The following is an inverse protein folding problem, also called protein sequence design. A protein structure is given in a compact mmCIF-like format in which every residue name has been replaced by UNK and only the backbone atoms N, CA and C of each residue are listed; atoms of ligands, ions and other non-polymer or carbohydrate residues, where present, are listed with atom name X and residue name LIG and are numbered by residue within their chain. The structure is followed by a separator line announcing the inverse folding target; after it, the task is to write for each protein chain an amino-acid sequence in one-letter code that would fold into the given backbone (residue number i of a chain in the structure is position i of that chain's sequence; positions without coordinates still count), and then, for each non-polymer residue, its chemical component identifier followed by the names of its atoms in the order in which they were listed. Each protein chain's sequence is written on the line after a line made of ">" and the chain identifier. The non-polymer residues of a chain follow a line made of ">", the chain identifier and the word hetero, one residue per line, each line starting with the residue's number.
data_IF_718193030463
#
_entry.id   IF_718193030463
#
_cell.length_a   1.000
_cell.length_b   1.000
_cell.length_c   1.000
_cell.angle_alpha   90.00
_cell.angle_beta   90.00
_cell.angle_gamma   90.00
#
_symmetry.space_group_name_H-M   'P 1'
#
loop_
_entity.id
_entity.type
_entity.pdbx_description
1 polymer ?
#
# COMPACT_ATOMS: atom_id res chain seq x y z
N UNK A 1 -3.54 -2.55 30.26
CA UNK A 1 -4.29 -2.87 29.87
C UNK A 1 -4.44 -4.19 30.01
N UNK A 2 -5.53 -4.60 30.65
CA UNK A 2 -6.42 -5.85 31.05
C UNK A 2 -6.25 -6.42 29.34
N UNK A 3 -6.21 -7.78 30.39
CA UNK A 3 -6.63 -9.05 28.74
C UNK A 3 -8.27 -8.94 28.53
N UNK A 4 -9.11 -8.34 29.19
CA UNK A 4 -10.14 -8.07 28.76
C UNK A 4 -10.15 -7.21 28.04
N UNK A 5 -10.13 -5.84 28.12
CA UNK A 5 -10.36 -4.98 27.31
C UNK A 5 -9.12 -5.24 26.24
N UNK A 6 -8.19 -5.92 25.99
CA UNK A 6 -7.81 -6.86 24.65
C UNK A 6 -8.79 -7.17 23.68
N UNK A 7 -9.22 -8.18 24.68
CA UNK A 7 -10.34 -9.30 24.01
C UNK A 7 -11.38 -8.42 23.50
N UNK A 8 -12.32 -7.19 24.44
CA UNK A 8 -13.13 -6.71 23.77
C UNK A 8 -12.91 -5.90 22.10
N UNK A 9 -11.50 -5.07 22.25
CA UNK A 9 -10.75 -4.60 21.42
C UNK A 9 -10.61 -5.49 19.89
N UNK A 10 -10.53 -6.52 20.18
CA UNK A 10 -10.83 -7.71 18.99
C UNK A 10 -11.24 -8.41 18.65
N UNK A 11 -12.60 -8.27 19.77
CA UNK A 11 -13.81 -8.38 19.09
C UNK A 11 -14.58 -7.47 18.76
N UNK A 12 -14.63 -6.14 18.89
CA UNK A 12 -15.34 -5.45 18.05
C UNK A 12 -14.06 -4.82 16.32
N UNK A 13 -12.97 -4.87 16.23
CA UNK A 13 -12.37 -5.29 15.61
C UNK A 13 -13.18 -6.17 14.28
N UNK A 14 -13.01 -7.20 14.68
CA UNK A 14 -13.52 -8.65 14.00
C UNK A 14 -15.25 -8.02 13.65
N UNK A 15 -16.00 -7.66 14.21
CA UNK A 15 -17.17 -7.00 13.69
C UNK A 15 -17.48 -5.94 12.63
N UNK A 16 -16.33 -5.30 12.42
CA UNK A 16 -16.41 -3.68 11.53
C UNK A 16 -15.72 -4.34 10.28
N UNK A 17 -14.95 -5.54 10.45
CA UNK A 17 -14.17 -5.36 8.51
C UNK A 17 -14.49 -6.21 8.09
N UNK A 18 -15.90 -6.78 7.77
CA UNK A 18 -16.60 -7.10 6.70
C UNK A 18 -17.01 -6.44 5.68
N UNK A 19 -17.27 -5.44 5.95
CA UNK A 19 -18.22 -4.40 4.99
C UNK A 19 -16.84 -3.40 4.34
N UNK A 20 -15.96 -2.96 5.35
CA UNK A 20 -14.79 -2.12 4.83
C UNK A 20 -14.22 -3.02 3.96
N UNK A 21 -13.62 -4.16 3.87
CA UNK A 21 -12.61 -4.46 2.87
C UNK A 21 -13.41 -5.52 1.62
N UNK A 22 -15.06 -5.66 1.88
CA UNK A 22 -15.91 -5.98 0.78
C UNK A 22 -15.53 -4.23 -0.02
N UNK A 23 -15.88 -3.50 0.48
CA UNK A 23 -16.26 -1.97 -0.36
C UNK A 23 -14.98 -1.77 -0.81
N UNK A 24 -13.96 -1.63 -0.35
CA UNK A 24 -12.40 -1.87 -0.96
C UNK A 24 -12.09 -2.41 -1.82
N UNK A 25 -12.23 -3.72 -1.69
CA UNK A 25 -12.30 -4.90 -2.90
C UNK A 25 -12.95 -4.36 -4.35
N UNK A 26 -14.33 -4.20 -3.90
CA UNK A 26 -15.26 -3.86 -5.01
C UNK A 26 -14.77 -2.69 -5.70
N UNK A 27 -14.43 -1.38 -5.09
CA UNK A 27 -13.39 0.06 -5.21
C UNK A 27 -12.51 -0.48 -6.52
N UNK A 28 -11.83 -1.78 -6.15
CA UNK A 28 -10.45 -1.85 -7.35
C UNK A 28 -10.67 -2.17 -8.55
N UNK A 29 -11.97 -3.44 -8.19
CA UNK A 29 -12.95 -4.12 -9.31
C UNK A 29 -13.08 -3.21 -10.05
N UNK A 30 -13.54 -1.80 -9.76
CA UNK A 30 -13.71 -0.55 -10.70
C UNK A 30 -13.26 0.14 -11.55
N UNK A 31 -11.68 0.11 -11.05
CA UNK A 31 -11.05 1.25 -12.08
C UNK A 31 -10.90 0.73 -13.19
N UNK A 32 -11.04 -0.23 -13.53
CA UNK A 32 -10.42 -0.92 -15.09
C UNK A 32 -12.10 -0.21 -16.02
N UNK A 33 -13.01 0.00 -15.03
CA UNK A 33 -14.34 0.38 -15.62
C UNK A 33 -14.63 1.76 -15.71
N UNK A 34 -13.78 2.27 -15.33
CA UNK A 34 -13.75 4.00 -15.11
C UNK A 34 -13.42 4.45 -16.54
N UNK A 35 -14.49 6.15 -17.09
CA UNK A 35 -14.21 6.30 -18.45
C UNK A 35 -12.80 6.93 -18.67
N UNK A 36 -12.50 6.95 -19.64
CA UNK A 36 -10.99 7.43 -20.17
C UNK A 36 -10.28 8.05 -19.61
N UNK A 37 -11.16 9.42 -19.42
CA UNK A 37 -10.60 10.66 -18.54
C UNK A 37 -10.53 10.47 -17.13
N UNK A 38 -11.02 9.54 -16.47
CA UNK A 38 -10.73 9.65 -15.67
C UNK A 38 -10.14 8.47 -15.06
N UNK A 39 -9.30 7.66 -15.96
CA UNK A 39 -8.46 7.09 -15.78
C UNK A 39 -6.86 7.69 -16.57
N UNK A 40 -7.07 8.31 -17.46
CA UNK A 40 -5.93 9.15 -17.74
C UNK A 40 -6.19 9.96 -16.27
N UNK A 41 -6.72 10.66 -15.81
CA UNK A 41 -6.55 11.24 -14.60
C UNK A 41 -5.61 10.90 -13.26
N UNK A 42 -6.58 9.74 -13.00
CA UNK A 42 -5.83 8.77 -12.16
C UNK A 42 -4.51 8.29 -12.36
N UNK A 43 -4.34 8.26 -13.55
CA UNK A 43 -2.63 7.22 -13.95
C UNK A 43 -1.80 8.22 -14.13
N UNK A 44 -2.08 10.02 -14.42
CA UNK A 44 -0.72 10.79 -15.00
C UNK A 44 -1.12 11.24 -12.97
N UNK A 45 -1.74 11.49 -12.17
CA UNK A 45 -1.84 11.67 -10.94
C UNK A 45 -0.87 10.72 -10.23
N UNK A 46 -1.61 9.23 -10.46
CA UNK A 46 -0.14 8.06 -9.61
C UNK A 46 1.60 8.28 -10.32
N UNK A 47 1.44 8.84 -11.39
CA UNK A 47 2.71 9.03 -11.68
C UNK A 47 4.02 10.23 -11.31
N UNK A 48 2.80 10.90 -10.58
CA UNK A 48 3.20 12.23 -10.46
C UNK A 48 3.63 11.65 -9.14
N UNK A 49 3.11 11.44 -8.19
CA UNK A 49 2.97 10.83 -6.56
C UNK A 49 4.40 9.58 -6.73
N UNK A 50 4.39 8.97 -8.02
CA UNK A 50 5.37 8.01 -7.88
C UNK A 50 7.12 8.85 -7.81
N UNK A 51 6.61 9.57 -8.48
CA UNK A 51 7.37 10.43 -9.12
C UNK A 51 8.21 11.65 -8.00
N UNK A 52 7.20 11.71 -6.49
CA UNK A 52 7.99 12.09 -5.27
C UNK A 52 8.72 11.34 -4.48
N UNK A 53 8.88 10.27 -5.10
CA UNK A 53 10.03 9.37 -4.30
C UNK A 53 10.92 9.64 -4.58
N UNK A 54 12.21 9.82 -3.63
CA UNK A 54 13.71 9.63 -3.95
C UNK A 54 14.16 8.36 -4.66
N UNK A 55 13.64 7.44 -4.50
CA UNK A 55 14.23 5.70 -5.15
C UNK A 55 12.69 5.11 -5.92
N UNK A 56 13.34 4.11 -6.66
CA UNK A 56 12.64 3.18 -7.35
C UNK A 56 12.04 2.34 -6.72
N UNK A 57 10.77 1.84 -6.97
CA UNK A 57 10.25 0.44 -6.33
C UNK A 57 11.34 -0.69 -6.86
N UNK A 58 12.07 -0.51 -7.74
CA UNK A 58 12.85 -1.88 -7.80
C UNK A 58 14.35 -1.62 -7.22
N UNK A 59 14.37 -0.44 -6.64
CA UNK A 59 15.59 0.02 -5.33
C UNK A 59 15.26 -0.78 -4.02
N UNK A 60 13.74 -0.44 -3.36
CA UNK A 60 13.34 -1.06 -2.54
C UNK A 60 13.09 -2.50 -2.09
N UNK A 61 12.78 -2.88 -3.72
CA UNK A 61 12.68 -4.26 -3.45
C UNK A 61 13.92 -5.13 -3.55
N UNK A 62 15.18 -4.78 -4.00
CA UNK A 62 16.32 -4.84 -3.61
C UNK A 62 17.23 -4.90 -2.58
N UNK A 63 16.58 -3.75 -1.59
CA UNK A 63 17.13 -3.50 -0.31
C UNK A 63 16.71 -4.69 0.67
N UNK A 64 15.38 -4.92 0.30
CA UNK A 64 14.59 -5.81 0.81
C UNK A 64 14.78 -7.32 0.79
N UNK A 65 15.40 -7.52 -0.59
CA UNK A 65 15.62 -9.06 -0.70
C UNK A 65 17.31 -9.41 -0.50
N UNK A 66 17.87 -8.28 -0.27
CA UNK A 66 19.12 -8.48 0.71
C UNK A 66 18.89 -8.36 2.11
N UNK A 67 18.91 -9.57 2.53
CA UNK A 67 18.87 -9.61 4.33
C UNK A 67 19.91 -9.18 4.76
N UNK A 68 21.21 -9.31 4.45
CA UNK A 68 22.01 -8.44 4.80
C UNK A 68 22.47 -7.28 5.26
N UNK A 69 22.36 -6.25 4.08
CA UNK A 69 21.64 -4.84 3.91
C UNK A 69 20.99 -4.44 4.52
N UNK A 70 19.68 -5.39 4.84
CA UNK A 70 18.45 -4.37 5.23
C UNK A 70 18.85 -4.87 7.02
N UNK A 71 19.41 -6.25 7.46
CA UNK A 71 19.83 -6.21 9.07
C UNK A 71 20.84 -4.82 9.13
N UNK A 72 21.45 -4.21 8.41
CA UNK A 72 22.74 -3.00 9.01
C UNK A 72 21.74 -1.88 9.09
N UNK A 73 20.23 -1.44 8.69
CA UNK A 73 19.61 -0.29 8.51
C UNK A 73 19.00 0.03 10.23
N UNK A 74 19.11 0.95 10.66
CA UNK A 74 17.93 1.20 11.70
C UNK A 74 17.08 0.71 11.79
N UNK A 75 16.30 0.72 13.21
CA UNK A 75 15.03 0.11 13.46
C UNK A 75 14.25 1.00 12.61
N UNK A 76 14.11 2.62 12.39
CA UNK A 76 13.63 3.70 11.38
C UNK A 76 13.57 3.27 10.32
N UNK A 77 14.85 3.28 9.69
CA UNK A 77 14.70 2.79 8.02
C UNK A 77 14.57 1.45 7.89
N UNK A 78 14.42 0.58 8.31
CA UNK A 78 13.65 -0.95 8.06
C UNK A 78 11.61 -0.39 7.64
N UNK A 79 11.38 0.42 8.72
CA UNK A 79 10.37 0.71 9.02
C UNK A 79 9.93 1.69 7.66
N UNK A 80 10.72 2.93 7.71
CA UNK A 80 10.75 3.59 6.66
C UNK A 80 10.73 3.23 5.08
N UNK A 81 11.64 2.11 4.81
CA UNK A 81 11.75 1.39 3.73
C UNK A 81 10.44 -0.28 3.53
N UNK A 82 9.74 -0.42 4.79
CA UNK A 82 8.61 -1.08 4.66
C UNK A 82 7.74 0.11 4.01
N UNK A 83 7.60 0.69 4.80
CA UNK A 83 6.23 2.09 4.32
C UNK A 83 6.58 2.44 2.79
N UNK A 84 7.52 3.20 2.49
CA UNK A 84 7.88 3.22 1.01
C UNK A 84 7.35 1.98 0.35
N UNK A 85 8.21 1.02 0.31
CA UNK A 85 7.97 -0.23 -0.49
C UNK A 85 6.21 -0.77 -0.27
N UNK A 86 5.85 -0.81 0.46
CA UNK A 86 4.25 -0.93 0.69
C UNK A 86 3.37 -0.08 -0.56
N UNK A 87 3.47 1.43 0.22
CA UNK A 87 2.90 2.81 -0.52
C UNK A 87 3.38 2.50 -2.58
N UNK A 88 4.46 2.44 -2.53
CA UNK A 88 4.97 2.23 -4.15
C UNK A 88 4.65 0.91 -4.79
N UNK A 89 4.35 -0.09 -3.90
CA UNK A 89 3.29 -1.43 -4.67
C UNK A 89 2.06 -1.03 -4.91
N UNK A 90 1.26 -0.34 -4.33
CA UNK A 90 -0.29 -0.26 -4.66
C UNK A 90 -0.06 0.85 -5.18
N UNK A 91 0.73 1.88 -5.17
CA UNK A 91 0.68 2.93 -6.89
C UNK A 91 0.87 2.16 -8.67
N UNK A 92 2.23 1.35 -8.33
CA UNK A 92 2.24 0.33 -9.25
C UNK A 92 1.04 -0.77 -9.65
N UNK A 93 0.67 -1.31 -8.85
CA UNK A 93 -0.87 -2.15 -9.39
C UNK A 93 -1.54 -0.63 -9.53
N UNK A 94 -1.96 0.42 -9.02
CA UNK A 94 -2.97 1.05 -9.70
C UNK A 94 -2.91 1.79 -11.34
N UNK A 95 -1.52 2.31 -11.10
CA UNK A 95 -1.14 2.21 -12.83
C UNK A 95 -1.47 1.41 -13.43
N UNK A 96 -1.37 0.02 -13.55
CA UNK A 96 -1.94 -1.10 -14.22
C UNK A 96 -3.44 -1.38 -14.42
N UNK A 97 -3.86 -0.75 -13.35
CA UNK A 97 -5.61 -1.19 -13.59
C UNK A 97 -6.26 0.24 -13.90
N UNK A 98 -5.30 1.62 -14.05
CA UNK A 98 -5.87 2.35 -15.07
C UNK A 98 -5.53 2.97 -16.13
N UNK A 99 -4.68 1.79 -16.78
CA UNK A 99 -3.93 1.60 -18.18
C UNK A 99 -5.56 1.08 -19.44
#
# INVERSE_FOLDING_TARGET
>A
MSAEEFKEFKDQEAKTDRKGTACLIQSVTMIPNLSAAEKKLLFDATMLTLKAFSSSLKEEETMLGDLQAYLELSRREQFALQVRYGQKKILHQLLELAK
#
